data_IF_593670823508
#
_entry.id   IF_593670823508
#
_cell.length_a   1.000
_cell.length_b   1.000
_cell.length_c   1.000
_cell.angle_alpha   90.00
_cell.angle_beta   90.00
_cell.angle_gamma   90.00
#
_symmetry.space_group_name_H-M   'P 1'
#
loop_
_entity.id
_entity.type
_entity.pdbx_description
1 polymer ?
#
# COMPACT_ATOMS: atom_id res chain seq x y z
N UNK A 1 33.67 2.87 -9.94
CA UNK A 1 32.65 3.47 -9.99
C UNK A 1 31.10 2.51 -9.01
N UNK A 2 31.21 2.39 -8.45
CA UNK A 2 30.34 0.98 -8.24
C UNK A 2 28.82 1.28 -8.82
N UNK A 3 28.69 0.98 -9.93
CA UNK A 3 27.26 1.03 -10.63
C UNK A 3 26.24 0.52 -9.90
N UNK A 4 25.81 0.31 -8.54
CA UNK A 4 24.71 -0.04 -8.43
C UNK A 4 23.63 -0.55 -9.10
N UNK A 5 22.97 -1.64 -9.55
CA UNK A 5 21.98 -1.68 -10.79
C UNK A 5 21.19 -1.86 -9.84
N UNK A 6 20.18 -0.62 -10.87
CA UNK A 6 19.19 -0.21 -9.91
C UNK A 6 18.18 -1.14 -10.26
N UNK A 7 18.04 -2.31 -8.99
CA UNK A 7 17.07 -3.51 -9.57
C UNK A 7 15.27 -3.09 -9.14
N UNK A 8 14.65 -3.39 -9.83
CA UNK A 8 13.47 -2.96 -9.53
C UNK A 8 12.80 -3.86 -9.11
N UNK A 9 12.55 -4.05 -7.56
CA UNK A 9 12.22 -4.49 -6.33
C UNK A 9 10.04 -4.50 -6.29
N UNK A 10 9.95 -3.51 -7.04
CA UNK A 10 7.76 -3.77 -7.21
C UNK A 10 8.12 -2.48 -8.45
N UNK A 11 6.33 -2.18 -8.73
CA UNK A 11 6.04 -1.06 -9.32
C UNK A 11 4.68 -0.96 -8.65
N UNK A 12 4.34 0.57 -8.80
CA UNK A 12 2.59 0.87 -8.78
C UNK A 12 2.13 1.22 -9.45
N UNK A 13 0.98 1.19 -9.72
CA UNK A 13 0.22 1.30 -10.71
C UNK A 13 -0.77 1.96 -10.30
N UNK A 14 -1.24 3.19 -10.21
CA UNK A 14 -2.33 3.61 -9.79
C UNK A 14 -3.75 4.00 -11.16
N UNK A 15 -5.18 3.23 -10.54
CA UNK A 15 -6.09 3.12 -11.39
C UNK A 15 -7.06 4.42 -10.73
N UNK A 16 -7.53 5.48 -11.33
CA UNK A 16 -8.57 6.42 -11.16
C UNK A 16 -9.91 5.70 -11.55
N UNK A 17 -10.68 4.64 -10.35
CA UNK A 17 -11.80 4.27 -10.89
C UNK A 17 -12.95 5.09 -9.79
N UNK A 18 -13.14 6.36 -10.61
CA UNK A 18 -13.96 7.70 -10.12
C UNK A 18 -14.33 8.16 -8.85
N UNK A 19 -14.05 7.51 -8.11
CA UNK A 19 -14.69 7.34 -6.56
C UNK A 19 -13.62 6.69 -5.33
N UNK A 20 -13.12 5.94 -5.63
CA UNK A 20 -12.46 5.18 -5.42
C UNK A 20 -10.67 5.06 -6.06
N UNK A 21 -10.36 4.81 -5.03
CA UNK A 21 -8.44 5.07 -5.79
C UNK A 21 -7.92 2.94 -5.50
N UNK A 22 -7.90 2.57 -6.67
CA UNK A 22 -7.13 1.77 -6.53
C UNK A 22 -5.76 1.54 -7.56
N UNK A 23 -4.67 0.78 -6.54
CA UNK A 23 -3.51 0.33 -6.72
C UNK A 23 -3.30 -1.43 -6.92
N UNK A 24 -2.82 -1.48 -8.64
CA UNK A 24 -1.91 -2.43 -9.24
C UNK A 24 -0.30 -2.82 -8.32
N UNK A 25 0.27 -3.59 -8.03
CA UNK A 25 1.73 -3.66 -7.14
C UNK A 25 2.08 -4.98 -7.73
N UNK A 26 2.97 -4.79 -8.54
CA UNK A 26 3.86 -5.66 -9.13
C UNK A 26 5.07 -5.88 -8.81
N UNK A 27 5.63 -7.02 -8.18
CA UNK A 27 6.55 -6.93 -6.94
C UNK A 27 7.07 -8.33 -7.15
N UNK A 28 8.65 -8.41 -7.20
CA UNK A 28 9.25 -10.07 -7.05
C UNK A 28 9.00 -10.92 -6.41
N UNK A 29 8.00 -10.08 -4.87
CA UNK A 29 7.31 -10.87 -3.97
C UNK A 29 6.04 -11.11 -4.42
N UNK A 30 5.41 -11.20 -5.47
CA UNK A 30 4.38 -11.04 -5.54
C UNK A 30 3.13 -10.06 -6.42
N UNK A 31 1.65 -10.34 -6.78
CA UNK A 31 0.99 -9.66 -7.46
C UNK A 31 0.29 -8.67 -5.98
N UNK A 32 0.56 -8.10 -5.65
CA UNK A 32 -0.64 -6.97 -4.73
C UNK A 32 -1.60 -5.84 -5.39
N UNK A 33 -2.47 -6.09 -4.69
CA UNK A 33 -3.78 -5.14 -5.11
C UNK A 33 -4.67 -4.04 -4.16
N UNK A 34 -4.14 -3.13 -4.10
CA UNK A 34 -4.49 -1.91 -2.80
C UNK A 34 -6.16 -1.50 -2.94
N UNK A 35 -7.20 -1.87 -2.29
CA UNK A 35 -8.37 -1.59 -2.56
C UNK A 35 -8.97 -0.73 -0.85
N UNK A 36 -9.71 0.33 -1.79
CA UNK A 36 -10.25 0.76 -0.22
C UNK A 36 -10.57 2.68 -0.24
N UNK A 37 -10.65 3.26 0.74
CA UNK A 37 -10.84 4.51 0.93
C UNK A 37 -9.66 5.12 1.07
N UNK A 38 -8.43 5.12 0.33
CA UNK A 38 -7.07 5.32 0.75
C UNK A 38 -6.94 6.73 1.19
N UNK A 39 -7.32 7.69 0.93
CA UNK A 39 -7.51 9.27 1.73
C UNK A 39 -7.70 8.70 3.35
N UNK A 40 -8.67 7.62 3.84
CA UNK A 40 -8.71 7.82 5.18
C UNK A 40 -7.95 6.88 5.95
N UNK A 41 -7.06 6.45 5.33
CA UNK A 41 -6.71 5.17 5.73
C UNK A 41 -7.41 4.25 6.18
N UNK A 42 -8.12 3.77 5.13
CA UNK A 42 -9.42 2.89 5.59
C UNK A 42 -9.19 1.73 3.86
N UNK A 43 -8.03 0.98 3.72
CA UNK A 43 -7.98 0.05 2.98
C UNK A 43 -7.08 -0.83 2.66
N UNK A 44 -7.55 -2.21 2.04
CA UNK A 44 -6.70 -3.87 2.24
C UNK A 44 -5.62 -4.00 1.09
N UNK A 45 -5.04 -4.12 1.61
CA UNK A 45 -4.18 -5.27 0.59
C UNK A 45 -4.18 -6.62 0.06
N UNK A 46 -4.83 -6.88 -0.75
CA UNK A 46 -4.83 -8.28 -1.19
C UNK A 46 -3.50 -8.56 -2.18
N UNK A 47 -3.67 -10.12 -2.36
CA UNK A 47 -2.41 -10.82 -2.68
C UNK A 47 -2.93 -11.92 -3.41
N UNK A 48 -2.83 -12.51 -4.97
CA UNK A 48 -3.00 -13.11 -5.62
C UNK A 48 -4.53 -13.09 -5.71
N UNK A 49 -4.92 -14.24 -5.89
CA UNK A 49 -7.08 -14.15 -5.77
C UNK A 49 -7.58 -13.83 -4.60
N UNK A 50 -6.97 -12.26 -4.63
CA UNK A 50 -7.67 -11.04 -3.55
C UNK A 50 -7.55 -11.95 -2.15
N UNK A 51 -6.78 -12.63 -1.93
CA UNK A 51 -6.33 -12.62 -0.27
C UNK A 51 -6.02 -11.49 0.07
N UNK A 52 -6.50 -11.09 1.30
CA UNK A 52 -6.07 -9.94 2.04
C UNK A 52 -5.08 -10.28 3.37
N UNK A 53 -4.06 -9.49 2.88
CA UNK A 53 -2.81 -9.77 3.26
C UNK A 53 -2.38 -8.61 4.42
N UNK A 54 -3.02 -7.43 4.06
CA UNK A 54 -2.93 -6.74 5.13
C UNK A 54 -4.20 -5.39 4.99
N UNK A 55 -4.54 -4.74 6.56
CA UNK A 55 -5.77 -4.21 6.68
C UNK A 55 -4.89 -2.78 7.21
N UNK A 56 -5.57 -1.97 6.25
CA UNK A 56 -5.11 -0.50 7.20
C UNK A 56 -5.91 0.20 7.56
N UNK A 57 -6.44 0.57 9.10
CA UNK A 57 -7.47 1.07 9.45
C UNK A 57 -7.12 2.15 10.63
N UNK A 58 -8.04 2.97 10.59
CA UNK A 58 -7.95 4.09 11.31
C UNK A 58 -8.48 4.06 12.25
N UNK A 59 -8.12 3.67 14.06
CA UNK A 59 -9.10 3.76 15.07
C UNK A 59 -9.58 5.34 15.11
N UNK A 60 -10.96 5.13 15.58
CA UNK A 60 -11.92 6.30 15.65
C UNK A 60 -11.54 6.97 16.99
N UNK A 61 -11.33 7.80 16.75
CA UNK A 61 -10.67 8.81 18.22
C UNK A 61 -9.58 9.00 18.65
N UNK A 62 -8.36 8.47 17.57
CA UNK A 62 -7.20 8.81 17.86
C UNK A 62 -6.63 9.80 16.91
N UNK A 63 -6.32 11.22 17.34
CA UNK A 63 -5.32 12.00 16.29
C UNK A 63 -4.98 11.83 15.11
N UNK A 64 -5.02 12.54 14.80
CA UNK A 64 -4.54 12.53 12.81
C UNK A 64 -3.41 11.72 12.68
N UNK A 65 -2.72 11.11 13.72
CA UNK A 65 -1.72 10.89 13.65
C UNK A 65 -0.89 9.49 13.85
N UNK A 66 -1.82 8.53 13.96
CA UNK A 66 -1.75 7.17 14.33
C UNK A 66 -2.96 6.23 13.14
N UNK A 67 -2.16 5.23 12.35
CA UNK A 67 -3.49 4.27 11.79
C UNK A 67 -2.33 2.69 12.62
N UNK A 68 -3.24 1.72 11.99
CA UNK A 68 -3.32 0.27 12.50
C UNK A 68 -2.65 -0.18 10.99
N UNK A 69 -1.85 -0.96 10.96
CA UNK A 69 -1.26 -2.00 9.82
C UNK A 69 -1.62 -3.40 10.41
N UNK A 70 -2.70 -4.21 10.32
CA UNK A 70 -2.52 -5.47 10.69
C UNK A 70 -1.89 -6.24 9.21
N UNK A 71 -1.25 -7.02 9.46
CA UNK A 71 -0.41 -8.18 8.69
C UNK A 71 -0.61 -10.05 9.02
N UNK A 72 -1.35 -10.22 7.63
CA UNK A 72 -1.51 -11.65 8.26
C UNK A 72 0.14 -12.26 8.46
N UNK A 73 -0.26 -13.11 9.75
CA UNK A 73 1.69 -14.24 9.50
C UNK A 73 1.86 -14.59 8.19
N UNK A 74 3.14 -14.90 8.23
CA UNK A 74 4.00 -15.23 7.32
C UNK A 74 3.99 -14.10 5.83
N UNK A 75 3.66 -13.03 5.66
CA UNK A 75 4.18 -12.50 4.79
C UNK A 75 5.25 -11.24 5.24
N UNK A 76 5.67 -10.59 3.79
CA UNK A 76 6.73 -9.54 4.48
C UNK A 76 6.30 -8.34 5.19
N UNK A 77 6.51 -8.44 6.04
CA UNK A 77 6.59 -7.15 7.07
C UNK A 77 6.96 -6.05 6.35
N UNK A 78 8.49 -5.73 6.14
CA UNK A 78 8.76 -4.52 5.47
C UNK A 78 8.23 -4.25 4.59
N UNK A 79 7.91 -5.17 3.60
CA UNK A 79 7.58 -4.94 2.41
C UNK A 79 6.36 -4.48 1.98
N UNK A 80 5.36 -5.18 3.14
CA UNK A 80 3.84 -4.13 2.81
C UNK A 80 3.98 -2.67 4.17
N UNK A 81 4.77 -2.72 4.67
CA UNK A 81 4.88 -1.16 5.60
C UNK A 81 5.46 0.03 4.52
N UNK A 82 6.57 -0.83 3.43
CA UNK A 82 6.64 0.09 2.48
C UNK A 82 5.75 0.66 1.21
N UNK A 83 4.99 -0.24 0.86
CA UNK A 83 3.77 0.12 -0.05
C UNK A 83 2.71 0.48 1.03
N UNK A 84 2.51 0.84 2.66
CA UNK A 84 1.58 1.93 2.83
C UNK A 84 2.34 3.03 3.35
N UNK A 85 3.93 3.20 3.64
CA UNK A 85 4.64 4.52 3.19
C UNK A 85 4.49 5.52 1.81
N UNK A 86 5.04 4.13 0.83
CA UNK A 86 4.38 4.96 -0.46
C UNK A 86 3.53 5.88 -0.96
N UNK A 87 2.36 5.00 -0.48
CA UNK A 87 0.80 5.23 -1.12
C UNK A 87 0.89 6.48 -0.03
N UNK A 88 1.26 6.76 1.56
CA UNK A 88 0.60 7.97 1.85
C UNK A 88 1.49 9.50 1.10
N UNK A 89 3.22 8.97 0.59
CA UNK A 89 3.44 9.89 0.17
C UNK A 89 2.83 10.21 -1.69
N UNK A 90 2.31 9.19 -1.98
CA UNK A 90 1.60 9.66 -3.17
C UNK A 90 0.39 10.43 -2.75
N UNK A 91 -0.63 9.97 -1.69
CA UNK A 91 -1.79 11.12 -1.34
C UNK A 91 -1.15 12.15 -0.81
N UNK A 92 -0.34 12.67 0.19
CA UNK A 92 0.04 13.94 0.36
C UNK A 92 0.79 14.89 -0.75
N UNK A 93 1.50 14.17 -2.13
CA UNK A 93 1.90 15.08 -2.97
C UNK A 93 0.76 15.54 -4.47
N UNK A 94 -0.91 14.20 -4.04
CA UNK A 94 -1.88 15.35 -4.77
C UNK A 94 -2.69 16.27 -4.02
N UNK A 95 -2.09 16.55 -3.02
CA UNK A 95 -2.64 17.44 -2.49
C UNK A 95 -2.23 19.02 -2.19
N UNK A 96 -0.81 19.02 -3.00
CA UNK A 96 0.02 20.43 -3.03
C UNK A 96 -0.53 20.87 -4.57
#
# INVERSE_FOLDING_TARGET
>A
MLGGTKEKIAQLKQESTWFKAKFNVNSVYGQYVIKGEIFKFDYTISKGNDLIVAIISKKGWAWADTYGVEIIDGEDHPFILALVIIIDQVLHDSQK
#
